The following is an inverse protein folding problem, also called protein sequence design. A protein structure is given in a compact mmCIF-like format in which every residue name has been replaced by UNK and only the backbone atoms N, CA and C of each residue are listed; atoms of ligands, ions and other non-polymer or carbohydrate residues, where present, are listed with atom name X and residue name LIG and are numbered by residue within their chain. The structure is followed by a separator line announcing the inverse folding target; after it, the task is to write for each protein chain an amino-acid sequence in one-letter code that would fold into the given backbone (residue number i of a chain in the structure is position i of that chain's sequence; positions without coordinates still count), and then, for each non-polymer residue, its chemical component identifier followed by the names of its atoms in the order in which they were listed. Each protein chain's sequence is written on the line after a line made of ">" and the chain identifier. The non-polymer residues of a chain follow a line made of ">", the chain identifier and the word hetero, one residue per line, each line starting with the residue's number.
data_IF_534813237137
#
_entry.id   IF_534813237137
#
_cell.length_a   1.000
_cell.length_b   1.000
_cell.length_c   1.000
_cell.angle_alpha   90.00
_cell.angle_beta   90.00
_cell.angle_gamma   90.00
#
_symmetry.space_group_name_H-M   'P 1'
#
loop_
_entity.id
_entity.type
_entity.pdbx_description
1 polymer ?
#
# COMPACT_ATOMS: atom_id res chain seq x y z
N UNK A 1 12.47 0.73 -9.95
CA UNK A 1 13.66 -0.49 -9.67
C UNK A 1 13.27 -1.05 -8.09
N UNK A 2 12.62 -2.20 -7.51
CA UNK A 2 13.59 -2.20 -6.31
C UNK A 2 14.37 -3.03 -5.90
N UNK A 3 15.05 -2.49 -4.91
CA UNK A 3 16.32 -3.02 -4.47
C UNK A 3 15.84 -4.20 -3.63
N UNK A 4 16.67 -5.07 -2.96
CA UNK A 4 16.66 -6.38 -1.99
C UNK A 4 15.99 -6.09 -0.58
N UNK A 5 16.41 -4.50 -0.34
CA UNK A 5 15.65 -4.23 1.33
C UNK A 5 14.20 -3.95 0.56
N UNK A 6 13.89 -3.10 -0.29
CA UNK A 6 12.65 -2.72 -0.66
C UNK A 6 11.69 -3.88 -0.69
N UNK A 7 12.29 -4.89 -1.70
CA UNK A 7 11.43 -6.19 -1.85
C UNK A 7 11.51 -6.86 -0.70
N UNK A 8 12.19 -7.08 0.62
CA UNK A 8 11.58 -7.30 1.55
C UNK A 8 10.72 -6.91 2.61
N UNK A 9 10.72 -5.58 2.41
CA UNK A 9 9.53 -4.76 3.67
C UNK A 9 8.23 -5.03 2.69
N UNK A 10 8.29 -4.88 1.38
CA UNK A 10 7.27 -4.79 0.65
C UNK A 10 6.95 -6.13 0.74
N UNK A 11 7.23 -7.61 0.83
CA UNK A 11 7.04 -8.92 1.12
C UNK A 11 6.28 -9.25 2.43
N UNK A 12 6.86 -8.22 3.05
CA UNK A 12 6.58 -8.83 4.76
C UNK A 12 5.08 -8.04 4.89
N UNK A 13 4.98 -6.72 4.45
CA UNK A 13 3.92 -6.37 4.67
C UNK A 13 2.48 -6.62 3.88
N UNK A 14 2.90 -7.29 2.44
CA UNK A 14 1.78 -8.18 1.79
C UNK A 14 1.23 -9.08 2.73
N UNK A 15 2.24 -10.21 2.90
CA UNK A 15 2.17 -11.10 3.62
C UNK A 15 1.13 -10.40 5.36
N UNK A 16 1.54 -9.67 5.47
CA UNK A 16 1.10 -9.08 7.31
C UNK A 16 -0.75 -8.72 6.53
N UNK A 17 -0.41 -7.81 5.71
CA UNK A 17 -1.90 -7.77 4.68
C UNK A 17 -3.13 -8.51 4.60
N UNK A 18 -2.54 -10.01 3.71
CA UNK A 18 -3.24 -10.95 3.56
C UNK A 18 -3.36 -11.47 4.94
N UNK A 19 -2.93 -11.73 5.75
CA UNK A 19 -3.04 -12.02 7.36
C UNK A 19 -4.06 -11.57 8.10
N UNK A 20 -4.01 -10.31 7.87
CA UNK A 20 -5.16 -9.70 8.57
C UNK A 20 -6.49 -9.79 7.66
N UNK A 21 -6.69 -9.67 6.42
CA UNK A 21 -7.66 -9.67 6.08
C UNK A 21 -8.20 -10.34 4.36
N UNK A 22 -6.87 -11.38 4.52
CA UNK A 22 -7.65 -12.56 3.76
C UNK A 22 -8.52 -11.75 2.39
N UNK A 23 -9.55 -12.64 1.71
CA UNK A 23 -10.58 -12.44 0.84
C UNK A 23 -10.83 -11.47 0.93
N UNK A 24 -11.02 -10.52 1.79
CA UNK A 24 -11.23 -9.16 1.59
C UNK A 24 -9.96 -7.94 0.81
N UNK A 25 -8.62 -8.71 1.16
CA UNK A 25 -7.78 -8.10 -0.01
C UNK A 25 -8.02 -8.09 -1.31
N UNK A 26 -8.18 -6.93 -1.85
CA UNK A 26 -8.47 -7.22 -3.28
C UNK A 26 -6.60 -6.77 -4.09
N UNK A 27 -5.94 -5.79 -3.95
CA UNK A 27 -5.19 -5.65 -4.14
C UNK A 27 -4.07 -4.65 -3.60
N UNK A 28 -3.19 -4.66 -3.74
CA UNK A 28 -1.79 -3.29 -2.82
C UNK A 28 -1.04 -3.36 -4.30
N UNK A 29 -0.64 -1.69 -4.48
CA UNK A 29 -0.17 -1.18 -5.27
C UNK A 29 0.97 -0.21 -4.63
N UNK A 30 2.15 -0.81 -5.12
CA UNK A 30 3.29 0.36 -4.45
C UNK A 30 3.48 2.09 -5.66
N UNK A 31 3.01 2.60 -5.15
CA UNK A 31 3.00 3.89 -6.37
C UNK A 31 4.11 4.73 -5.47
N UNK A 32 4.33 6.22 -6.19
CA UNK A 32 4.90 7.32 -5.66
C UNK A 32 6.51 7.32 -5.20
N UNK A 33 7.67 7.57 -5.09
CA UNK A 33 8.92 7.51 -5.76
C UNK A 33 9.49 6.48 -5.66
N UNK A 34 9.05 5.19 -4.55
CA UNK A 34 10.03 4.78 -4.18
C UNK A 34 9.63 3.18 -5.76
N UNK A 35 8.47 3.82 -6.54
CA UNK A 35 7.95 2.86 -7.80
C UNK A 35 8.51 3.44 -8.58
N UNK A 36 8.77 4.87 -8.64
CA UNK A 36 9.67 5.34 -9.98
C UNK A 36 10.94 5.32 -9.92
N UNK A 37 11.15 4.99 -8.82
CA UNK A 37 12.58 4.80 -8.76
C UNK A 37 14.15 5.89 -8.04
N UNK A 38 12.67 6.94 -7.81
CA UNK A 38 13.52 8.71 -7.50
C UNK A 38 13.36 8.91 -6.28
N UNK A 39 13.56 7.79 -5.02
CA UNK A 39 13.59 8.06 -3.87
C UNK A 39 14.57 7.92 -3.09
N UNK A 40 14.80 8.44 -1.64
CA UNK A 40 16.09 8.46 -0.89
C UNK A 40 15.55 7.60 -0.14
N UNK A 41 16.70 7.06 1.06
CA UNK A 41 16.51 5.93 1.67
C UNK A 41 15.19 6.54 3.08
N UNK A 42 14.93 7.83 2.98
CA UNK A 42 14.18 8.30 3.96
C UNK A 42 12.79 8.60 3.52
N UNK A 43 12.55 7.89 2.05
CA UNK A 43 11.34 7.92 1.23
C UNK A 43 10.30 7.11 2.23
N UNK A 44 8.98 7.78 1.97
CA UNK A 44 7.91 6.57 2.50
C UNK A 44 7.72 5.53 1.25
N UNK A 45 7.39 4.41 1.55
CA UNK A 45 6.44 3.37 1.01
C UNK A 45 4.97 3.88 0.68
N UNK A 46 4.62 4.46 -0.32
CA UNK A 46 2.94 4.77 -0.44
C UNK A 46 2.46 3.56 -1.14
N UNK A 47 1.65 3.07 -0.22
CA UNK A 47 0.83 2.04 -0.95
C UNK A 47 -0.55 2.00 -0.90
N UNK A 48 -0.99 1.78 -1.93
CA UNK A 48 -2.97 2.26 -2.23
C UNK A 48 -2.86 0.54 -2.03
N UNK A 49 -4.31 0.58 -1.04
CA UNK A 49 -4.91 -0.89 -0.76
C UNK A 49 -6.38 -0.89 -1.15
N UNK A 50 -6.66 -1.98 -1.89
CA UNK A 50 -7.90 -1.64 -2.32
C UNK A 50 -8.44 -3.37 -1.78
N UNK A 51 -9.97 -3.24 -1.20
CA UNK A 51 -10.87 -3.32 -0.09
C UNK A 51 -12.01 -3.93 -0.53
N UNK A 52 -12.61 -5.06 -0.13
CA UNK A 52 -13.67 -5.34 -0.36
C UNK A 52 -14.83 -4.37 0.75
N UNK A 53 -14.29 -3.79 2.06
CA UNK A 53 -14.70 -2.78 2.56
C UNK A 53 -13.79 -1.97 3.55
N UNK A 54 -13.96 -0.60 3.46
CA UNK A 54 -13.19 0.33 4.39
C UNK A 54 -13.92 1.15 5.57
N UNK A 55 -13.63 -0.09 6.51
CA UNK A 55 -14.55 0.38 7.91
C UNK A 55 -13.49 1.31 9.34
N UNK A 56 -14.31 1.80 9.86
CA UNK A 56 -13.33 2.66 11.17
C UNK A 56 -12.42 1.31 11.81
N UNK A 57 -12.75 0.08 11.67
CA UNK A 57 -12.13 -1.08 12.18
C UNK A 57 -10.75 -1.39 11.12
N UNK A 58 -10.86 -1.43 10.10
CA UNK A 58 -10.16 -1.78 8.97
C UNK A 58 -8.93 -0.76 8.94
N UNK A 59 -9.36 0.35 9.42
CA UNK A 59 -8.35 1.47 9.36
C UNK A 59 -7.88 1.09 10.40
N UNK A 60 -8.65 1.25 11.64
CA UNK A 60 -7.47 0.77 12.97
C UNK A 60 -6.39 -0.15 12.24
N UNK A 61 -7.00 -1.44 12.04
CA UNK A 61 -6.01 -2.51 11.61
C UNK A 61 -4.32 -1.80 10.82
N UNK A 62 -4.76 -1.45 9.70
CA UNK A 62 -3.82 -0.81 9.29
C UNK A 62 -2.72 0.34 9.35
N UNK A 63 -3.86 1.17 10.70
CA UNK A 63 -2.62 1.77 11.08
C UNK A 63 -1.67 1.00 12.48
N UNK A 64 -2.24 0.24 12.64
CA UNK A 64 -1.46 -0.97 13.96
C UNK A 64 -0.55 -1.49 12.81
N UNK A 65 -0.39 -1.61 11.66
CA UNK A 65 -0.10 -2.68 10.79
C UNK A 65 1.46 -1.68 10.48
N UNK A 66 1.05 -0.20 10.28
CA UNK A 66 2.04 0.93 10.18
C UNK A 66 2.90 1.03 11.32
N UNK A 67 2.19 1.21 12.29
CA UNK A 67 3.09 1.81 13.22
C UNK A 67 4.15 0.36 13.72
N UNK A 68 3.66 -1.22 13.39
CA UNK A 68 4.59 -2.17 13.78
C UNK A 68 5.49 -2.03 13.14
N UNK A 69 5.34 -1.61 11.62
CA UNK A 69 6.63 -1.79 10.32
C UNK A 69 7.41 -0.61 11.16
N UNK A 70 6.85 0.75 11.20
CA UNK A 70 7.62 1.95 11.71
C UNK A 70 8.24 1.45 13.03
N UNK A 71 8.33 0.57 14.20
CA UNK A 71 8.68 0.09 15.40
C UNK A 71 9.83 -0.73 14.63
N UNK A 72 9.35 -1.73 13.86
CA UNK A 72 10.23 -3.04 13.97
C UNK A 72 11.58 -2.83 12.79
N UNK A 73 11.23 -1.87 11.74
CA UNK A 73 11.69 -2.34 10.54
C UNK A 73 11.92 -0.34 10.40
N UNK A 74 12.06 0.68 10.86
CA UNK A 74 12.47 1.97 10.69
C UNK A 74 11.70 2.47 9.55
N UNK A 75 10.99 2.08 8.93
CA UNK A 75 10.39 2.23 7.53
C UNK A 75 9.03 3.16 7.98
N UNK A 76 8.64 3.99 7.20
CA UNK A 76 7.46 4.64 6.96
C UNK A 76 6.11 3.85 6.09
N UNK A 77 4.85 3.52 6.26
CA UNK A 77 4.34 3.11 5.65
C UNK A 77 2.89 4.13 5.20
N UNK A 78 3.40 4.40 3.80
CA UNK A 78 1.81 5.62 3.67
C UNK A 78 0.91 5.22 3.18
N UNK A 79 -0.04 4.41 3.95
CA UNK A 79 -0.86 3.44 3.31
C UNK A 79 -2.34 4.16 3.59
N UNK A 80 -2.68 4.26 1.58
CA UNK A 80 -3.75 4.82 1.15
C UNK A 80 -5.41 3.47 1.10
N UNK A 81 -6.27 3.59 2.02
CA UNK A 81 -7.17 2.20 1.45
C UNK A 81 -8.20 2.67 0.77
N UNK A 82 -8.46 2.16 -0.09
CA UNK A 82 -9.63 2.03 -0.80
C UNK A 82 -10.89 0.75 -1.10
N UNK A 83 -12.26 1.53 -1.39
CA UNK A 83 -12.93 0.59 -1.58
C UNK A 83 -13.31 -0.29 -2.93
N UNK A 84 -13.41 -1.49 -3.26
CA UNK A 84 -13.01 -1.22 -5.35
C UNK A 84 -14.12 -0.67 -5.69
N UNK A 85 -15.12 -0.88 -5.12
CA UNK A 85 -16.51 0.34 -5.77
C UNK A 85 -15.83 1.34 -6.18
N UNK A 86 -15.24 2.08 -4.97
CA UNK A 86 -14.64 3.81 -5.29
C UNK A 86 -13.62 3.98 -6.58
N UNK A 87 -13.01 2.60 -6.75
CA UNK A 87 -12.31 2.77 -7.90
C UNK A 87 -13.01 2.91 -8.78
N UNK A 88 -13.68 1.90 -8.95
CA UNK A 88 -14.94 1.60 -10.03
C UNK A 88 -15.29 2.57 -10.73
N UNK A 89 -16.01 3.19 -9.32
CA UNK A 89 -17.01 4.69 -9.73
C UNK A 89 -15.83 6.18 -10.17
N UNK A 90 -14.59 6.09 -9.98
CA UNK A 90 -13.78 7.02 -10.30
C UNK A 90 -13.20 6.62 -11.53
N UNK A 91 -13.61 6.27 -12.77
CA UNK A 91 -12.65 5.64 -14.00
C UNK A 91 -11.38 7.16 -13.98
N UNK A 92 -12.18 8.73 -13.73
CA UNK A 92 -11.09 9.47 -14.06
C UNK A 92 -10.24 10.56 -13.18
N UNK A 93 -10.44 9.52 -12.19
CA UNK A 93 -9.85 10.08 -10.93
C UNK A 93 -7.98 10.49 -11.33
N UNK A 94 -7.57 11.40 -11.76
CA UNK A 94 -6.13 11.60 -11.71
C UNK A 94 -5.13 11.24 -10.77
N UNK A 95 -5.50 10.81 -9.68
CA UNK A 95 -4.36 10.33 -8.56
C UNK A 95 -4.75 8.62 -8.95
N UNK A 96 -5.87 8.36 -8.89
CA UNK A 96 -5.83 6.68 -9.24
C UNK A 96 -5.40 6.64 -10.34
N UNK A 97 -5.73 7.19 -11.49
CA UNK A 97 -4.90 6.65 -12.78
C UNK A 97 -3.20 6.75 -12.65
N UNK A 98 -2.57 7.72 -12.10
CA UNK A 98 -1.17 7.85 -11.81
C UNK A 98 -0.77 6.93 -11.49
N UNK A 99 -1.44 6.46 -9.69
CA UNK A 99 -1.04 5.51 -9.27
C UNK A 99 -1.42 4.24 -10.11
N UNK A 100 -1.46 4.30 -10.95
CA UNK A 100 -2.16 3.01 -11.29
C UNK A 100 -1.33 2.56 -12.70
N UNK A 101 -0.68 3.44 -13.14
CA UNK A 101 0.08 3.93 -14.59
C UNK A 101 1.84 3.58 -13.56
N UNK A 102 2.31 3.98 -12.76
CA UNK A 102 2.94 4.02 -12.28
C UNK A 102 3.53 3.03 -11.18
N UNK A 103 2.65 2.74 -10.85
CA UNK A 103 2.43 1.44 -9.52
C UNK A 103 3.27 0.23 -9.79
N UNK A 104 3.48 -0.25 -8.90
CA UNK A 104 3.49 -2.02 -8.89
C UNK A 104 3.17 -2.68 -8.18
N UNK A 105 1.78 -3.43 -8.66
CA UNK A 105 1.03 -4.32 -8.29
C UNK A 105 1.72 -5.74 -7.54
N UNK A 106 1.78 -5.99 -5.75
CA UNK A 106 2.58 -6.41 -4.89
C UNK A 106 1.70 -8.19 -4.80
#
# INVERSE_FOLDING_TARGET
>A
MINKNEKKILDLFGQEMRRCFGDRLKRIVLFGSRARGDNTPDSDYDCLVILGEVSPSVKAIIDEIAGDFLFRYNVVLSILPKMEEEIHDQPYNPFLKNAFQEGIVL
#
